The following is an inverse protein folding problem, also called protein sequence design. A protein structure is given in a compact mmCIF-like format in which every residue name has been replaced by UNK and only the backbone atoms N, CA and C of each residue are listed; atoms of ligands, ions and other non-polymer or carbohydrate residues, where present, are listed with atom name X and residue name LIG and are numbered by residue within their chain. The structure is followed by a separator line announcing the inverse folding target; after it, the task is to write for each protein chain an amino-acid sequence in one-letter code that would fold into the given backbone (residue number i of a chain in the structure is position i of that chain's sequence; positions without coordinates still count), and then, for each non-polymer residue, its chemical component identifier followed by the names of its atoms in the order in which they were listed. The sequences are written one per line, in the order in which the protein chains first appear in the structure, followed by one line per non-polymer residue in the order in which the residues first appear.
data_IF_668125085318
#
_entry.id   IF_668125085318
#
_cell.length_a   1.000
_cell.length_b   1.000
_cell.length_c   1.000
_cell.angle_alpha   90.00
_cell.angle_beta   90.00
_cell.angle_gamma   90.00
#
_symmetry.space_group_name_H-M   'P 1'
#
loop_
_entity.id
_entity.type
_entity.pdbx_description
1 polymer ?
#
# COMPACT_ATOMS: atom_id res chain seq x y z
N UNK A 1 -41.81 28.43 52.99
CA UNK A 1 -42.14 28.23 51.77
C UNK A 1 -40.60 27.89 51.08
N UNK A 2 -40.77 26.64 50.58
CA UNK A 2 -40.39 25.69 49.69
C UNK A 2 -39.51 26.24 48.75
N UNK A 3 -38.07 25.44 47.95
CA UNK A 3 -38.20 23.26 48.20
C UNK A 3 -37.04 23.16 47.92
N UNK A 4 -36.70 21.97 48.11
CA UNK A 4 -35.21 21.17 48.15
C UNK A 4 -35.11 20.71 46.48
N UNK A 5 -34.35 20.47 45.85
CA UNK A 5 -33.86 19.52 45.26
C UNK A 5 -32.44 19.41 44.21
N UNK A 6 -31.74 18.08 44.77
CA UNK A 6 -30.43 17.92 44.59
C UNK A 6 -30.22 17.68 42.99
N UNK A 7 -28.55 17.28 42.68
CA UNK A 7 -28.45 16.48 41.91
C UNK A 7 -28.66 16.34 40.07
N UNK A 8 -27.70 15.97 39.42
CA UNK A 8 -26.76 15.20 39.07
C UNK A 8 -26.58 16.05 37.49
N UNK A 9 -24.93 15.80 37.46
CA UNK A 9 -24.14 14.78 36.76
C UNK A 9 -23.82 15.30 35.47
N UNK A 10 -22.50 15.66 34.90
CA UNK A 10 -21.27 15.36 34.39
C UNK A 10 -21.96 15.24 32.82
N UNK A 11 -20.88 15.58 31.87
CA UNK A 11 -20.35 15.17 30.88
C UNK A 11 -20.75 13.93 29.78
N UNK A 12 -20.98 14.90 28.52
CA UNK A 12 -20.20 13.31 27.36
C UNK A 12 -20.60 14.51 26.17
N UNK A 13 -19.19 14.99 25.28
CA UNK A 13 -19.10 15.94 24.47
C UNK A 13 -17.44 16.19 23.65
N UNK A 14 -17.08 14.91 23.93
CA UNK A 14 -15.52 14.78 23.85
C UNK A 14 -15.50 13.28 22.82
N UNK A 15 -16.41 12.10 22.60
CA UNK A 15 -16.36 11.46 21.66
C UNK A 15 -16.12 11.58 20.13
N UNK A 16 -16.44 12.44 19.49
CA UNK A 16 -16.78 12.73 18.16
C UNK A 16 -15.49 13.36 17.80
N UNK A 17 -14.75 14.24 18.48
CA UNK A 17 -13.64 14.83 17.89
C UNK A 17 -12.46 13.96 17.44
N UNK A 18 -12.04 12.98 18.26
CA UNK A 18 -10.85 12.08 18.53
C UNK A 18 -10.96 11.26 17.14
N UNK A 19 -12.14 10.33 16.93
CA UNK A 19 -12.12 9.79 15.70
C UNK A 19 -11.78 10.75 14.67
N UNK A 20 -12.32 11.78 14.42
CA UNK A 20 -12.17 12.18 12.91
C UNK A 20 -10.93 13.07 12.74
N UNK A 21 -9.75 12.84 13.27
CA UNK A 21 -8.40 13.13 13.54
C UNK A 21 -7.65 12.20 12.70
N UNK A 22 -8.04 10.94 12.65
CA UNK A 22 -7.10 9.62 12.44
C UNK A 22 -7.20 9.27 11.16
N UNK A 23 -7.94 9.53 9.76
CA UNK A 23 -8.00 9.22 8.88
C UNK A 23 -7.69 10.36 7.95
N UNK A 24 -7.49 11.24 8.43
CA UNK A 24 -7.31 12.58 7.07
C UNK A 24 -5.71 12.68 6.61
N UNK A 25 -4.71 11.61 5.91
CA UNK A 25 -3.96 12.20 5.83
C UNK A 25 -3.36 11.84 4.11
N UNK A 26 -4.90 12.16 3.36
CA UNK A 26 -4.47 11.95 1.96
C UNK A 26 -3.50 13.35 1.64
N UNK A 27 -2.36 14.25 2.60
CA UNK A 27 -2.02 14.96 2.16
C UNK A 27 -2.83 16.50 2.41
N UNK A 28 -4.12 16.72 3.24
CA UNK A 28 -4.40 17.61 3.42
C UNK A 28 -4.28 17.68 4.90
N UNK A 29 -3.96 19.37 4.81
CA UNK A 29 -3.08 20.13 6.10
C UNK A 29 -4.31 21.25 6.14
N UNK A 30 -5.65 21.45 5.66
CA UNK A 30 -6.19 22.62 6.21
C UNK A 30 -7.86 21.70 6.80
N UNK A 31 -8.34 22.67 7.61
CA UNK A 31 -10.00 21.61 7.89
C UNK A 31 -10.77 21.66 6.59
N UNK A 32 -10.87 22.66 5.69
CA UNK A 32 -11.55 22.10 4.50
C UNK A 32 -11.14 21.12 3.39
N UNK A 33 -9.73 21.01 3.18
CA UNK A 33 -9.04 19.77 3.07
C UNK A 33 -9.38 18.52 3.26
N UNK A 34 -9.39 18.43 4.62
CA UNK A 34 -9.73 17.40 5.83
C UNK A 34 -11.07 16.97 5.34
N UNK A 35 -12.34 18.17 5.44
CA UNK A 35 -13.62 18.03 5.06
C UNK A 35 -13.91 16.93 3.75
N UNK A 36 -12.78 17.51 2.38
CA UNK A 36 -13.25 16.97 1.66
C UNK A 36 -12.59 15.44 1.32
N UNK A 37 -10.96 15.07 1.88
CA UNK A 37 -10.90 13.98 2.16
C UNK A 37 -11.68 12.80 2.27
N UNK A 38 -12.07 13.17 3.69
CA UNK A 38 -13.13 12.24 4.47
C UNK A 38 -14.34 12.39 4.10
N UNK A 39 -15.07 13.25 3.40
CA UNK A 39 -16.37 13.15 2.42
C UNK A 39 -15.80 12.21 1.49
N UNK A 40 -15.00 12.35 0.59
CA UNK A 40 -14.48 11.44 -0.84
C UNK A 40 -14.04 9.87 -0.70
N UNK A 41 -13.68 9.71 1.07
CA UNK A 41 -13.56 8.31 1.49
C UNK A 41 -15.32 7.69 2.09
N UNK A 42 -15.57 8.58 2.70
CA UNK A 42 -17.31 8.26 2.68
C UNK A 42 -17.78 7.56 1.64
N UNK A 43 -17.49 8.58 0.40
CA UNK A 43 -18.63 8.06 -0.59
C UNK A 43 -17.44 6.70 -1.19
N UNK A 44 -16.14 6.43 -1.05
CA UNK A 44 -15.59 5.27 -1.33
C UNK A 44 -16.39 4.10 -0.73
N UNK A 45 -16.39 4.48 0.51
CA UNK A 45 -16.91 3.05 1.48
C UNK A 45 -18.43 2.79 1.42
N UNK A 46 -19.14 3.86 0.37
CA UNK A 46 -20.43 3.55 -0.05
C UNK A 46 -20.43 2.03 -0.85
N UNK A 47 -19.11 1.68 -1.76
CA UNK A 47 -18.82 0.68 -2.63
C UNK A 47 -17.80 0.06 -2.49
N UNK A 48 -16.80 0.27 -1.26
CA UNK A 48 -15.69 -0.86 -1.09
C UNK A 48 -16.17 -1.44 0.45
N UNK A 49 -15.96 -2.60 0.50
CA UNK A 49 -15.85 -2.81 2.30
C UNK A 49 -14.85 -2.44 2.78
N UNK A 50 -15.07 -2.45 4.59
CA UNK A 50 -14.06 -1.76 5.05
C UNK A 50 -13.88 -2.98 6.65
N UNK A 51 -13.70 -4.11 5.71
CA UNK A 51 -13.46 -5.50 7.22
C UNK A 51 -12.06 -5.91 7.07
N UNK A 52 -11.27 -5.70 5.97
CA UNK A 52 -9.77 -6.40 5.47
C UNK A 52 -8.77 -5.24 5.05
N UNK A 53 -7.53 -5.56 5.69
CA UNK A 53 -6.66 -4.69 5.43
C UNK A 53 -6.59 -4.41 3.82
N UNK A 54 -6.96 -5.85 3.06
CA UNK A 54 -7.30 -5.74 1.70
C UNK A 54 -8.30 -4.87 0.90
N UNK A 55 -8.96 -4.46 1.73
CA UNK A 55 -10.08 -3.72 1.71
C UNK A 55 -9.69 -1.76 1.60
N UNK A 56 -8.84 -1.54 2.99
CA UNK A 56 -8.41 -0.21 2.82
C UNK A 56 -7.68 0.25 1.39
N UNK A 57 -6.77 -1.07 0.77
CA UNK A 57 -6.38 -1.19 -0.40
C UNK A 57 -6.41 -1.05 -1.37
N UNK A 58 -8.27 -1.65 -1.80
CA UNK A 58 -9.32 -1.72 -2.68
C UNK A 58 -9.67 -0.25 -2.83
N UNK A 59 -10.24 0.67 -1.57
CA UNK A 59 -10.43 1.59 -1.07
C UNK A 59 -9.58 2.81 -2.14
N UNK A 60 -8.61 2.86 -1.10
CA UNK A 60 -7.35 3.39 -1.82
C UNK A 60 -6.79 3.76 -3.37
N UNK A 61 -7.40 2.31 -4.08
CA UNK A 61 -7.23 2.38 -5.31
C UNK A 61 -8.37 3.02 -5.96
N UNK A 62 -9.24 2.76 -5.47
CA UNK A 62 -10.68 3.57 -6.21
C UNK A 62 -10.36 5.22 -5.81
N UNK A 63 -10.21 5.44 -4.55
CA UNK A 63 -10.12 7.26 -4.49
C UNK A 63 -8.82 7.47 -5.74
N UNK A 64 -7.73 7.05 -5.49
CA UNK A 64 -6.72 7.79 -6.19
C UNK A 64 -6.89 7.40 -7.64
N UNK A 65 -7.34 6.77 -8.57
CA UNK A 65 -8.37 6.67 -9.91
C UNK A 65 -9.09 7.57 -10.25
N UNK A 66 -10.34 7.53 -9.52
CA UNK A 66 -11.44 7.69 -9.57
C UNK A 66 -12.38 7.51 -10.18
N UNK A 67 -12.54 5.87 -9.80
CA UNK A 67 -13.07 4.66 -10.96
C UNK A 67 -13.57 3.70 -9.53
N UNK A 68 -14.62 3.24 -9.34
CA UNK A 68 -15.27 2.31 -8.42
C UNK A 68 -15.10 1.24 -8.94
N UNK A 69 -14.85 0.77 -10.33
CA UNK A 69 -14.18 -0.79 -10.59
C UNK A 69 -12.79 -0.88 -10.14
N UNK A 70 -12.22 -0.25 -9.90
CA UNK A 70 -10.98 -0.56 -9.59
C UNK A 70 -10.84 -2.03 -8.50
N UNK A 71 -11.69 -1.41 -7.73
CA UNK A 71 -11.47 -2.14 -5.93
C UNK A 71 -11.44 -4.29 -6.98
N UNK A 72 -12.17 -4.29 -7.82
CA UNK A 72 -12.43 -5.30 -8.84
C UNK A 72 -11.49 -5.57 -9.21
N UNK A 73 -10.07 -5.31 -9.63
CA UNK A 73 -9.25 -5.38 -10.47
C UNK A 73 -7.71 -5.60 -9.78
N UNK A 74 -7.63 -5.32 -8.14
CA UNK A 74 -6.56 -5.67 -7.14
C UNK A 74 -6.37 -7.20 -6.93
N UNK A 75 -5.03 -7.43 -7.53
CA UNK A 75 -4.84 -8.80 -7.22
C UNK A 75 -3.71 -8.93 -5.69
N UNK A 76 -3.86 -9.78 -4.86
CA UNK A 76 -3.66 -9.97 -3.76
C UNK A 76 -2.73 -11.41 -3.88
N UNK A 77 -1.08 -11.72 -4.05
CA UNK A 77 -0.39 -13.23 -3.54
C UNK A 77 0.78 -12.70 -2.64
N UNK A 78 0.83 -13.77 -1.87
CA UNK A 78 1.70 -14.32 -0.83
C UNK A 78 0.50 -15.18 0.49
N UNK A 79 1.23 -15.36 1.12
CA UNK A 79 0.83 -16.63 2.37
C UNK A 79 1.57 -15.41 3.74
N UNK A 80 0.83 -15.84 4.97
CA UNK A 80 1.67 -15.61 6.01
C UNK A 80 1.36 -16.59 7.38
N UNK A 81 2.11 -16.29 8.14
CA UNK A 81 1.68 -17.31 9.69
C UNK A 81 0.24 -17.37 9.66
N UNK A 82 -0.17 -16.44 9.88
CA UNK A 82 -1.82 -15.98 9.76
C UNK A 82 -2.93 -17.05 8.92
N UNK A 83 -2.01 -17.12 7.81
CA UNK A 83 -2.84 -17.60 6.60
C UNK A 83 -2.59 -16.93 5.24
N UNK A 84 -3.54 -17.79 3.78
CA UNK A 84 -3.25 -17.40 2.84
C UNK A 84 -4.88 -16.78 2.43
N UNK A 85 -5.02 -15.67 2.76
CA UNK A 85 -5.66 -14.30 2.81
C UNK A 85 -5.04 -13.15 2.59
N UNK A 86 -6.08 -12.17 1.80
CA UNK A 86 -5.69 -10.67 0.93
C UNK A 86 -5.18 -10.20 1.71
N UNK A 87 -5.09 -10.02 3.22
CA UNK A 87 -4.08 -9.38 4.09
C UNK A 87 -3.07 -9.43 4.23
N UNK A 88 -2.27 -10.48 3.50
CA UNK A 88 -1.03 -11.07 3.98
C UNK A 88 -0.06 -10.56 3.33
N UNK A 89 -0.13 -9.88 2.15
CA UNK A 89 0.97 -8.98 1.78
C UNK A 89 0.56 -7.63 1.80
N UNK A 90 -0.62 -7.22 2.72
CA UNK A 90 -0.82 -5.68 3.05
C UNK A 90 0.46 -5.90 4.59
N UNK A 91 -0.29 -6.76 5.42
CA UNK A 91 0.74 -6.83 6.29
C UNK A 91 2.19 -7.17 6.37
N UNK A 92 2.63 -7.97 5.12
CA UNK A 92 3.94 -7.65 5.02
C UNK A 92 4.39 -6.51 4.58
N UNK A 93 3.65 -5.79 3.73
CA UNK A 93 4.31 -4.30 3.66
C UNK A 93 4.32 -3.08 4.82
N UNK A 94 3.15 -3.80 5.53
CA UNK A 94 2.94 -2.62 6.62
C UNK A 94 4.05 -2.83 7.82
N UNK A 95 4.70 -4.03 7.70
CA UNK A 95 5.58 -5.03 8.73
C UNK A 95 7.07 -4.03 8.08
N UNK A 96 7.29 -4.16 6.56
CA UNK A 96 8.72 -3.70 5.87
C UNK A 96 8.40 -2.33 6.18
N UNK A 97 7.30 -1.41 6.42
CA UNK A 97 7.46 0.05 6.36
C UNK A 97 7.76 0.29 8.57
N UNK A 98 7.57 -0.78 8.95
CA UNK A 98 7.97 -0.46 10.46
C UNK A 98 8.96 -1.22 10.44
N UNK A 99 9.76 -1.99 9.66
CA UNK A 99 11.18 -2.57 10.19
C UNK A 99 11.97 -1.16 9.17
N UNK A 100 11.19 -0.01 8.79
CA UNK A 100 12.62 1.18 7.89
C UNK A 100 12.96 0.58 6.60
N UNK A 101 12.11 -0.03 5.83
CA UNK A 101 12.71 -1.01 4.85
C UNK A 101 13.02 -0.01 3.97
N UNK A 102 13.73 -0.09 2.73
CA UNK A 102 14.34 0.51 1.68
C UNK A 102 13.15 0.57 1.03
N UNK A 103 12.12 1.68 0.17
CA UNK A 103 11.36 1.66 -0.79
C UNK A 103 12.06 1.66 -2.03
N UNK A 104 12.35 1.28 -2.74
CA UNK A 104 12.52 0.93 -3.99
C UNK A 104 11.65 0.95 -5.30
N UNK A 105 11.52 2.55 -5.89
CA UNK A 105 10.89 2.50 -6.81
C UNK A 105 10.88 2.43 -8.31
N UNK A 106 10.44 2.24 -9.44
CA UNK A 106 11.13 2.11 -10.73
C UNK A 106 11.10 3.30 -11.45
N UNK A 107 10.41 4.19 -11.29
CA UNK A 107 10.74 5.93 -12.01
C UNK A 107 10.64 7.16 -10.58
N UNK A 108 11.05 8.13 -10.79
CA UNK A 108 11.07 9.68 -10.35
C UNK A 108 9.62 9.70 -10.09
N UNK A 109 8.75 9.58 -10.95
CA UNK A 109 7.21 9.95 -10.73
C UNK A 109 6.74 8.87 -9.15
N UNK A 110 6.49 7.65 -9.25
CA UNK A 110 6.10 6.69 -8.24
C UNK A 110 7.24 7.29 -6.70
N UNK A 111 8.39 7.25 -6.58
CA UNK A 111 9.00 8.30 -5.73
C UNK A 111 8.92 9.08 -5.34
N UNK A 112 7.84 9.82 -5.95
CA UNK A 112 7.79 11.89 -5.61
C UNK A 112 6.06 11.53 -4.92
N UNK A 113 5.15 10.25 -5.76
CA UNK A 113 4.16 10.36 -4.77
C UNK A 113 4.31 9.51 -3.56
N UNK A 114 5.12 9.11 -2.87
CA UNK A 114 5.02 8.30 -1.61
C UNK A 114 5.53 9.44 -0.86
N UNK A 115 4.50 9.35 0.15
CA UNK A 115 4.44 10.70 1.05
C UNK A 115 6.23 9.92 2.01
N UNK A 116 6.66 11.00 2.66
CA UNK A 116 7.80 10.95 3.58
C UNK A 116 7.45 11.30 5.02
N UNK A 117 5.81 11.19 5.21
CA UNK A 117 5.41 11.58 6.49
C UNK A 117 5.04 10.19 6.90
N UNK A 118 5.45 9.74 8.52
CA UNK A 118 4.82 8.38 9.28
C UNK A 118 5.81 7.40 9.07
N UNK A 119 7.04 7.58 8.40
CA UNK A 119 7.97 6.20 8.23
C UNK A 119 9.03 6.98 8.08
N UNK A 120 10.35 6.65 8.48
CA UNK A 120 12.06 7.01 8.05
C UNK A 120 12.10 5.75 7.25
N UNK A 121 12.14 4.88 6.42
CA UNK A 121 12.10 4.05 5.28
C UNK A 121 13.08 5.38 4.45
N UNK A 122 14.31 4.84 3.78
CA UNK A 122 14.76 5.37 2.66
C UNK A 122 14.18 4.97 1.18
N UNK A 123 14.01 6.17 0.78
CA UNK A 123 13.28 6.37 -0.77
C UNK A 123 14.46 6.59 -1.68
N UNK A 124 14.37 5.39 -2.71
CA UNK A 124 15.38 4.67 -4.15
C UNK A 124 14.66 5.13 -5.59
N UNK A 125 15.01 5.38 -6.35
CA UNK A 125 14.83 4.92 -7.76
C UNK A 125 15.61 4.18 -8.10
N UNK A 126 15.05 3.38 -8.97
CA UNK A 126 15.86 2.13 -10.23
C UNK A 126 16.18 3.32 -11.07
N UNK A 127 15.37 4.09 -12.07
CA UNK A 127 15.90 4.58 -13.97
C UNK A 127 17.12 5.70 -13.12
N UNK A 128 18.08 5.40 -13.71
CA UNK A 128 19.25 6.07 -13.74
C UNK A 128 20.14 5.52 -13.41
N UNK A 129 20.48 4.14 -13.01
CA UNK A 129 21.48 3.07 -12.31
C UNK A 129 22.07 1.81 -13.42
N UNK A 130 21.50 1.93 -14.37
CA UNK A 130 22.01 1.32 -15.23
C UNK A 130 22.01 1.60 -16.93
N UNK A 131 22.60 2.49 -16.86
CA UNK A 131 22.56 3.15 -18.29
C UNK A 131 23.92 2.21 -19.07
N UNK A 132 24.50 2.06 -18.66
CA UNK A 132 25.88 1.54 -19.21
C UNK A 132 25.31 0.39 -19.67
N UNK A 133 24.80 -0.67 -19.07
CA UNK A 133 24.13 -1.69 -19.33
C UNK A 133 23.10 -1.97 -20.10
N UNK A 134 21.83 -0.88 -19.94
CA UNK A 134 20.71 -0.68 -21.60
C UNK A 134 21.76 -0.17 -22.55
N UNK A 135 23.04 0.42 -22.32
CA UNK A 135 23.88 0.65 -23.96
C UNK A 135 24.43 -0.76 -24.62
N UNK A 136 24.51 -1.42 -23.93
CA UNK A 136 25.46 -3.00 -24.28
C UNK A 136 24.16 -3.67 -24.64
N UNK A 137 23.28 -3.71 -23.83
CA UNK A 137 22.83 -4.86 -23.81
C UNK A 137 21.51 -5.04 -24.65
N UNK A 138 20.92 -3.91 -25.24
CA UNK A 138 20.01 -2.82 -25.84
C UNK A 138 18.70 -3.15 -24.93
N UNK A 139 18.87 -3.36 -23.53
CA UNK A 139 17.63 -3.42 -22.66
C UNK A 139 16.86 -1.60 -22.34
N UNK A 140 15.84 -1.84 -22.02
CA UNK A 140 15.00 -0.23 -21.56
C UNK A 140 16.10 -0.25 -20.30
N UNK A 141 15.67 1.12 -20.05
CA UNK A 141 17.06 1.54 -18.84
C UNK A 141 16.27 1.32 -17.56
N UNK A 142 15.25 1.50 -17.46
CA UNK A 142 14.44 0.66 -16.15
C UNK A 142 14.49 -0.41 -16.21
N UNK A 143 14.64 -1.36 -17.26
CA UNK A 143 15.09 -2.81 -16.99
C UNK A 143 16.50 -3.42 -16.37
N UNK A 144 17.36 -2.59 -17.12
CA UNK A 144 18.53 -2.53 -16.53
C UNK A 144 18.86 -2.06 -15.22
N UNK A 145 18.56 -0.85 -14.88
CA UNK A 145 18.60 -0.32 -13.42
C UNK A 145 18.34 -1.23 -12.67
N UNK A 146 16.85 -1.93 -12.56
CA UNK A 146 16.62 -2.92 -11.85
C UNK A 146 17.77 -3.81 -11.68
N UNK A 147 17.73 -4.57 -12.94
CA UNK A 147 18.99 -5.45 -12.47
C UNK A 147 20.11 -5.07 -12.16
N UNK A 148 20.57 -3.44 -12.14
CA UNK A 148 21.81 -3.37 -11.08
C UNK A 148 21.53 -2.83 -9.96
N UNK A 149 20.70 -2.31 -9.73
CA UNK A 149 20.16 -2.49 -7.86
C UNK A 149 19.90 -3.53 -7.44
N UNK A 150 19.53 -5.21 -8.06
CA UNK A 150 19.77 -6.34 -7.79
C UNK A 150 21.13 -6.99 -7.50
N UNK A 151 22.06 -6.35 -8.26
CA UNK A 151 23.29 -6.71 -8.38
C UNK A 151 23.80 -6.29 -6.93
N UNK A 152 23.38 -5.32 -6.40
CA UNK A 152 24.09 -4.56 -5.01
C UNK A 152 23.31 -4.60 -3.68
N UNK A 153 22.61 -6.21 -4.39
CA UNK A 153 21.57 -6.47 -2.80
C UNK A 153 19.96 -5.80 -2.50
N UNK A 154 20.17 -4.69 -3.00
CA UNK A 154 18.81 -3.09 -2.93
C UNK A 154 17.38 -3.67 -2.38
N UNK A 155 17.31 -5.02 -3.35
CA UNK A 155 15.86 -5.22 -3.28
C UNK A 155 15.75 -6.13 -2.06
N UNK A 156 16.43 -7.04 -1.79
CA UNK A 156 16.44 -7.81 -0.39
C UNK A 156 15.61 -7.21 0.93
N UNK A 157 14.65 -7.56 1.26
CA UNK A 157 14.02 -7.00 2.29
C UNK A 157 13.27 -6.14 1.76
N UNK A 158 13.38 -5.29 0.51
CA UNK A 158 12.58 -4.20 0.24
C UNK A 158 11.47 -4.05 0.05
N UNK A 159 10.66 -2.96 0.00
CA UNK A 159 9.21 -2.43 -0.74
C UNK A 159 9.46 -2.41 -1.97
N UNK A 160 9.77 -3.14 -3.17
CA UNK A 160 9.67 -3.08 -4.53
C UNK A 160 7.95 -2.52 -4.73
N UNK A 161 8.32 -1.82 -5.60
CA UNK A 161 7.26 -0.38 -6.06
C UNK A 161 7.74 -0.33 -7.94
N UNK A 162 6.58 -0.84 -8.35
CA UNK A 162 6.69 -0.62 -10.19
C UNK A 162 5.50 -0.19 -10.64
N UNK A 163 5.11 0.98 -10.75
CA UNK A 163 4.17 2.11 -11.36
C UNK A 163 4.22 2.10 -12.83
N UNK A 164 5.27 2.36 -13.62
CA UNK A 164 5.47 3.05 -15.06
C UNK A 164 5.65 1.53 -15.87
N UNK A 165 6.92 1.08 -15.84
CA UNK A 165 7.64 0.00 -16.68
C UNK A 165 7.59 -1.35 -16.60
N UNK A 166 6.38 -1.73 -17.86
CA UNK A 166 5.94 -3.37 -17.34
C UNK A 166 7.73 -4.15 -17.27
N UNK A 167 8.36 -3.49 -18.46
CA UNK A 167 9.99 -3.79 -18.18
C UNK A 167 10.85 -4.26 -17.04
N UNK A 168 10.65 -3.46 -16.16
CA UNK A 168 10.56 -3.07 -14.78
C UNK A 168 10.61 -4.66 -14.04
N UNK A 169 9.08 -4.48 -14.24
CA UNK A 169 8.30 -5.73 -13.61
C UNK A 169 9.04 -7.03 -13.91
N UNK A 170 9.38 -7.30 -14.94
CA UNK A 170 9.98 -8.24 -15.74
C UNK A 170 10.95 -8.66 -15.24
N UNK A 171 11.81 -7.55 -15.08
CA UNK A 171 13.21 -7.89 -14.71
C UNK A 171 13.29 -8.08 -13.13
N UNK A 172 12.17 -7.42 -12.67
CA UNK A 172 12.04 -7.50 -11.34
C UNK A 172 11.62 -8.91 -10.86
N UNK A 173 10.80 -9.51 -11.51
CA UNK A 173 10.64 -11.19 -11.52
C UNK A 173 11.69 -12.08 -11.69
N UNK A 174 12.49 -11.62 -12.69
CA UNK A 174 13.33 -12.64 -12.95
C UNK A 174 14.80 -12.18 -11.53
N UNK A 175 15.00 -11.49 -11.42
CA UNK A 175 15.81 -10.88 -10.09
C UNK A 175 15.16 -12.09 -8.66
N UNK A 176 13.97 -11.93 -8.57
CA UNK A 176 12.90 -12.91 -7.86
C UNK A 176 13.17 -14.48 -7.79
N UNK A 177 13.25 -14.82 -9.37
CA UNK A 177 13.63 -16.32 -9.44
C UNK A 177 14.55 -16.76 -9.65
N UNK A 178 15.49 -15.61 -9.64
CA UNK A 178 17.23 -16.02 -9.60
C UNK A 178 17.88 -15.53 -7.81
N UNK A 179 16.53 -15.27 -6.51
CA UNK A 179 16.82 -15.44 -5.27
C UNK A 179 16.45 -14.25 -4.39
N UNK A 180 16.56 -13.22 -5.41
CA UNK A 180 15.90 -11.93 -4.71
C UNK A 180 14.53 -11.73 -3.79
N UNK A 181 14.53 -11.26 -2.66
CA UNK A 181 13.43 -11.54 -1.33
C UNK A 181 13.14 -10.37 -1.28
N UNK A 182 12.20 -9.33 -2.25
CA UNK A 182 11.46 -8.03 -1.55
C UNK A 182 10.71 -8.54 -0.36
N UNK A 183 10.13 -8.09 0.81
CA UNK A 183 8.94 -7.82 1.64
C UNK A 183 8.23 -7.52 0.87
N UNK A 184 8.07 -6.74 0.21
CA UNK A 184 6.69 -6.68 -0.56
C UNK A 184 6.51 -6.30 -1.61
N UNK A 185 6.14 -6.48 -2.77
CA UNK A 185 5.82 -5.82 -4.24
C UNK A 185 4.59 -4.96 -4.83
N UNK A 186 4.76 -4.04 -5.00
CA UNK A 186 3.43 -3.42 -5.30
C UNK A 186 3.69 -2.84 -7.14
N UNK A 187 3.00 -3.54 -7.82
CA UNK A 187 3.30 -3.80 -9.34
C UNK A 187 2.24 -3.35 -9.90
N UNK A 188 1.71 -2.04 -10.33
CA UNK A 188 0.88 -1.69 -11.28
C UNK A 188 1.33 -0.78 -12.44
N UNK A 189 2.01 -1.47 -13.36
CA UNK A 189 2.42 -0.57 -14.41
C UNK A 189 1.41 -0.41 -15.60
N UNK A 190 1.16 0.68 -15.63
CA UNK A 190 0.20 0.84 -16.98
C UNK A 190 0.98 0.81 -18.33
N UNK A 191 -0.25 0.36 -18.95
CA UNK A 191 0.25 0.20 -20.94
C UNK A 191 -0.65 -0.51 -21.65
N UNK A 192 -0.53 -0.58 -22.46
CA UNK A 192 -1.50 -1.18 -23.60
C UNK A 192 -0.21 -2.23 -24.26
N UNK A 193 0.77 -2.52 -23.73
CA UNK A 193 1.74 -3.55 -24.37
C UNK A 193 2.21 -3.87 -23.02
N UNK A 194 2.30 -5.31 -23.36
CA UNK A 194 3.11 -5.80 -21.74
C UNK A 194 2.90 -5.85 -20.49
N UNK A 195 2.06 -4.68 -19.80
CA UNK A 195 1.48 -4.19 -18.85
C UNK A 195 0.97 -5.34 -18.12
N UNK A 196 -0.22 -6.06 -18.86
CA UNK A 196 -0.98 -7.13 -18.36
C UNK A 196 -0.09 -8.74 -17.62
N UNK A 197 0.69 -9.03 -19.00
CA UNK A 197 1.91 -10.07 -18.95
C UNK A 197 2.77 -9.91 -18.17
N UNK A 198 3.40 -8.87 -17.66
CA UNK A 198 4.30 -8.31 -16.65
C UNK A 198 3.91 -8.26 -14.95
N UNK A 199 2.65 -7.94 -15.28
CA UNK A 199 2.24 -8.28 -13.54
C UNK A 199 1.54 -9.70 -13.57
N UNK A 200 0.99 -10.49 -14.63
CA UNK A 200 0.51 -11.82 -14.55
C UNK A 200 2.13 -12.39 -13.89
N UNK A 201 3.01 -12.35 -14.84
CA UNK A 201 4.69 -12.54 -14.41
C UNK A 201 5.21 -12.28 -13.27
N UNK A 202 4.33 -11.01 -12.17
CA UNK A 202 4.79 -11.02 -11.26
C UNK A 202 4.48 -11.91 -10.19
N UNK A 203 2.82 -11.98 -10.49
CA UNK A 203 2.51 -12.77 -9.41
C UNK A 203 2.81 -14.34 -9.53
N UNK A 204 2.73 -14.46 -10.72
CA UNK A 204 3.45 -15.85 -10.85
C UNK A 204 4.63 -16.67 -9.86
N UNK A 205 5.44 -15.22 -10.06
CA UNK A 205 6.78 -15.55 -9.04
C UNK A 205 6.46 -14.78 -7.91
N UNK A 206 6.08 -14.20 -7.67
CA UNK A 206 5.83 -14.37 -6.36
C UNK A 206 4.85 -15.70 -5.58
N UNK A 207 4.20 -15.61 -6.28
CA UNK A 207 3.65 -17.66 -5.54
C UNK A 207 4.63 -18.59 -5.69
N UNK A 208 5.10 -18.46 -6.69
CA UNK A 208 6.41 -19.96 -6.63
C UNK A 208 7.55 -19.74 -5.02
N UNK A 209 7.76 -18.53 -5.13
CA UNK A 209 8.56 -18.08 -4.65
C UNK A 209 8.42 -17.35 -3.07
N UNK A 210 6.90 -17.21 -2.77
CA UNK A 210 6.28 -16.57 -1.61
C UNK A 210 6.99 -15.24 -1.26
N UNK A 211 6.73 -14.64 -2.51
CA UNK A 211 7.09 -13.22 -2.16
C UNK A 211 5.58 -11.79 -1.93
N UNK A 212 5.78 -11.78 -1.04
CA UNK A 212 3.86 -11.17 -1.00
C UNK A 212 4.18 -10.26 -2.05
N UNK A 213 2.77 -9.85 -2.77
CA UNK A 213 2.32 -8.90 -3.51
C UNK A 213 1.40 -8.45 -4.04
N UNK A 214 0.82 -7.19 -4.47
CA UNK A 214 -0.53 -6.28 -4.52
C UNK A 214 -0.42 -5.92 -6.18
N UNK A 215 -1.02 -6.45 -7.23
CA UNK A 215 -1.05 -6.13 -8.44
C UNK A 215 -2.17 -5.70 -8.88
N UNK A 216 -2.48 -5.48 -10.06
CA UNK A 216 -3.61 -5.63 -11.19
C UNK A 216 -4.11 -6.15 -11.84
N UNK A 217 -5.03 -6.35 -12.59
CA UNK A 217 -5.60 -7.11 -13.86
C UNK A 217 -5.77 -5.69 -14.50
N UNK A 218 -6.01 -6.16 -16.27
CA UNK A 218 -6.38 -5.38 -17.05
C UNK A 218 -4.98 -3.96 -17.42
N UNK A 219 -5.21 -3.19 -17.96
CA UNK A 219 -4.06 -2.19 -18.57
C UNK A 219 -3.98 -0.93 -18.01
N UNK A 220 -4.96 -0.71 -16.90
CA UNK A 220 -5.01 0.56 -15.68
C UNK A 220 -3.96 0.09 -15.06
N UNK A 221 -3.30 1.47 -14.65
CA UNK A 221 -2.17 1.55 -13.47
C UNK A 221 -2.07 2.35 -13.50
N UNK A 222 -0.19 3.06 -13.33
CA UNK A 222 0.32 4.00 -13.04
C UNK A 222 1.34 4.13 -11.65
N UNK A 223 1.62 4.83 -12.30
CA UNK A 223 2.82 5.92 -10.63
C UNK A 223 1.91 6.56 -9.49
N UNK A 224 0.97 6.82 -10.00
CA UNK A 224 -0.09 7.47 -9.11
C UNK A 224 -0.70 6.56 -8.27
N UNK A 225 -1.51 5.36 -8.64
CA UNK A 225 -1.65 3.80 -8.23
C UNK A 225 -0.77 3.17 -7.60
N UNK A 226 0.73 3.57 -7.87
CA UNK A 226 1.65 2.46 -7.48
C UNK A 226 2.19 3.63 -6.04
N UNK A 227 2.08 4.76 -5.85
CA UNK A 227 2.72 5.60 -4.76
C UNK A 227 1.31 5.83 -3.78
N UNK A 228 0.01 5.23 -4.31
CA UNK A 228 -1.06 5.84 -3.28
C UNK A 228 -1.17 4.44 -2.72
N UNK A 229 -1.14 2.98 -3.44
CA UNK A 229 -1.18 1.61 -2.53
C UNK A 229 0.31 1.73 -1.63
N UNK A 230 1.55 2.22 -2.27
CA UNK A 230 1.97 2.63 -1.42
C UNK A 230 1.96 3.29 -0.48
N UNK A 231 0.95 4.43 0.01
CA UNK A 231 1.38 5.25 1.11
C UNK A 231 0.15 4.25 2.19
N UNK A 232 -0.96 3.50 1.35
CA UNK A 232 -1.34 2.83 2.08
C UNK A 232 -0.89 1.74 3.19
N UNK A 233 -0.12 1.02 2.76
CA UNK A 233 1.08 0.60 3.61
C UNK A 233 1.40 1.18 4.68
N UNK A 234 2.09 2.41 4.20
CA UNK A 234 2.75 3.38 5.11
C UNK A 234 1.30 3.68 6.30
N UNK A 235 0.36 4.04 6.03
CA UNK A 235 -0.91 4.39 6.82
C UNK A 235 -1.40 3.38 8.06
N UNK A 236 -1.23 1.87 7.15
CA UNK A 236 -1.57 0.73 8.10
C UNK A 236 -0.49 0.76 8.87
N UNK A 237 1.28 0.49 8.96
CA UNK A 237 2.01 0.77 9.13
C UNK A 237 2.25 1.71 10.97
N UNK A 238 1.35 2.81 9.95
CA UNK A 238 1.32 4.13 10.97
C UNK A 238 0.29 3.91 12.32
N UNK A 239 -0.86 3.31 11.86
CA UNK A 239 -1.84 2.89 12.90
C UNK A 239 -1.31 1.97 13.92
N UNK A 240 -0.41 1.04 13.16
CA UNK A 240 -0.46 0.19 14.28
C UNK A 240 1.25 0.69 15.13
N UNK A 241 1.74 1.82 15.05
CA UNK A 241 2.47 2.19 15.64
C UNK A 241 2.25 3.08 16.76
N UNK A 242 0.65 3.66 16.52
CA UNK A 242 -0.26 4.76 17.48
C UNK A 242 -1.52 3.67 18.43
N UNK A 243 -1.14 2.19 18.45
CA UNK A 243 -1.72 1.39 18.70
C UNK A 243 -3.23 1.25 18.04
N UNK A 244 -3.48 1.68 17.06
CA UNK A 244 -5.00 2.01 16.07
C UNK A 244 -5.60 0.37 15.66
N UNK A 245 -4.25 0.03 15.32
CA UNK A 245 -4.67 -1.44 14.31
C UNK A 245 -3.59 -2.50 14.78
N UNK A 246 -4.26 -3.57 15.56
CA UNK A 246 -3.26 -4.79 15.63
C UNK A 246 -2.85 -5.45 14.20
N UNK A 247 -1.82 -5.72 13.72
CA UNK A 247 -1.72 -6.68 12.66
C UNK A 247 -1.96 -8.12 12.48
N UNK A 248 -1.49 -8.17 13.66
CA UNK A 248 -1.20 -10.04 13.92
C UNK A 248 -2.83 -10.79 14.35
N UNK A 249 -3.92 -9.76 14.20
CA UNK A 249 -5.17 -10.31 14.34
C UNK A 249 -5.75 -10.90 12.65
N UNK A 250 -6.19 -11.65 13.24
CA UNK A 250 -7.18 -12.13 11.56
C UNK A 250 -8.60 -11.18 11.50
N UNK A 251 -8.84 -10.74 9.91
CA UNK A 251 -10.09 -9.91 9.80
C UNK A 251 -10.97 -10.23 10.96
N UNK A 252 -11.59 -11.21 11.20
CA UNK A 252 -13.01 -11.24 11.95
C UNK A 252 -12.85 -11.45 13.44
N UNK A 253 -11.56 -10.84 14.05
CA UNK A 253 -10.76 -11.16 15.11
C UNK A 253 -11.36 -9.48 15.23
N UNK A 254 -10.55 -8.85 14.48
CA UNK A 254 -10.82 -7.30 13.98
C UNK A 254 -12.26 -6.83 14.39
N UNK A 255 -12.87 -7.52 13.66
CA UNK A 255 -14.43 -6.74 13.52
C UNK A 255 -14.80 -6.83 14.55
N UNK A 256 -14.40 -7.95 15.66
CA UNK A 256 -15.07 -8.20 17.17
C UNK A 256 -14.58 -7.25 17.59
N UNK A 257 -13.23 -6.65 18.09
CA UNK A 257 -12.91 -5.56 18.79
C UNK A 257 -13.56 -4.79 18.58
N UNK A 258 -13.23 -4.32 17.09
CA UNK A 258 -14.05 -2.84 16.81
C UNK A 258 -15.46 -2.49 17.52
N UNK A 259 -16.43 -3.56 17.71
CA UNK A 259 -17.62 -4.18 18.41
C UNK A 259 -17.68 -4.31 20.08
N UNK A 260 -16.11 -4.72 20.34
CA UNK A 260 -16.52 -5.21 21.65
C UNK A 260 -16.35 -3.59 23.04
N UNK A 261 -16.24 -2.76 22.27
CA UNK A 261 -15.98 -1.66 23.22
C UNK A 261 -17.51 -0.87 23.47
N UNK A 262 -18.33 -1.66 23.60
CA UNK A 262 -20.07 -0.85 24.04
C UNK A 262 -20.73 -1.77 25.24
N UNK A 263 -19.47 -2.14 26.33
CA UNK A 263 -20.56 -3.05 27.15
C UNK A 263 -20.37 -2.23 28.76
#
# INVERSE_FOLDING_TARGET
MTEQTEKAGADTKDGEADFEQEYADLGATTQNAMDIAETSMDIVRQFVPDEMLADRIRQKSVHSMGDIEFQHLLEFTGSDEIGDDEDAPVRAGARAVLAEATIVTDITMSKAGITGRGHNCEKRKAIGNGAELAAETGMTRTAASVLELDKQGVYDGAIAVVGNAPTAAFALADCIENGTRPAAVVATPVGFVKAEESRERIREISEAYDVPAITNVGRRGGSGLAAALTNELIHVAKDVRTDDLELDLAAADRAAETTGEGR
#
